data_IF_494476055920
#
_entry.id   IF_494476055920
#
_cell.length_a   1.000
_cell.length_b   1.000
_cell.length_c   1.000
_cell.angle_alpha   90.00
_cell.angle_beta   90.00
_cell.angle_gamma   90.00
#
_symmetry.space_group_name_H-M   'P 1'
#
loop_
_entity.id
_entity.type
_entity.pdbx_description
1 polymer ?
#
# COMPACT_ATOMS: atom_id res chain seq x y z
N UNK A 1 -4.92 8.06 -10.75
CA UNK A 1 -4.62 7.25 -9.58
C UNK A 1 -4.54 5.83 -10.72
N UNK A 2 -3.84 5.10 -10.31
CA UNK A 2 -3.48 4.34 -10.94
C UNK A 2 -4.25 3.23 -9.64
N UNK A 3 -5.47 2.02 -10.32
CA UNK A 3 -6.01 1.04 -9.46
C UNK A 3 -5.84 -0.11 -9.90
N UNK A 4 -5.52 -1.40 -9.68
CA UNK A 4 -5.51 -2.60 -9.60
C UNK A 4 -6.73 -3.53 -8.43
N UNK A 5 -7.40 -4.33 -9.31
CA UNK A 5 -7.74 -5.42 -8.51
C UNK A 5 -6.74 -6.34 -7.63
N UNK A 6 -6.75 -6.66 -6.45
CA UNK A 6 -6.19 -7.61 -5.64
C UNK A 6 -5.53 -8.92 -6.51
N UNK A 7 -6.89 -9.24 -7.04
CA UNK A 7 -6.73 -10.80 -8.14
C UNK A 7 -5.73 -10.46 -9.36
N UNK A 8 -5.37 -9.42 -9.66
CA UNK A 8 -4.48 -9.26 -10.94
C UNK A 8 -3.25 -8.68 -10.16
N UNK A 9 -3.00 -8.84 -9.06
CA UNK A 9 -1.84 -8.35 -7.94
C UNK A 9 -0.46 -9.52 -8.73
N UNK A 10 0.69 -9.18 -8.93
CA UNK A 10 1.75 -10.19 -8.66
C UNK A 10 2.73 -9.39 -7.89
N UNK A 11 3.30 -10.39 -7.35
CA UNK A 11 4.92 -10.24 -6.68
C UNK A 11 5.87 -9.43 -7.32
N UNK A 12 6.38 -9.64 -8.75
CA UNK A 12 7.20 -8.85 -9.54
C UNK A 12 6.99 -7.85 -9.89
N UNK A 13 5.76 -7.14 -9.97
CA UNK A 13 5.24 -5.96 -9.98
C UNK A 13 5.75 -4.64 -9.36
N UNK A 14 5.74 -5.46 -7.54
CA UNK A 14 6.02 -4.21 -6.95
C UNK A 14 6.13 -4.83 -5.18
N UNK A 15 6.38 -3.84 -4.69
CA UNK A 15 5.98 -4.48 -2.98
C UNK A 15 4.30 -4.25 -2.97
N UNK A 16 3.46 -5.43 -1.99
CA UNK A 16 2.49 -4.67 -1.66
C UNK A 16 2.35 -4.69 0.11
N UNK A 17 1.86 -3.21 -0.04
CA UNK A 17 2.36 -3.01 1.60
C UNK A 17 0.44 -3.04 1.82
N UNK A 18 0.09 -3.50 3.21
CA UNK A 18 -1.07 -3.60 4.05
C UNK A 18 -0.79 -2.63 4.76
N UNK A 19 -1.63 -1.26 4.69
CA UNK A 19 -1.90 -0.24 5.63
C UNK A 19 -2.50 -0.22 6.79
N UNK A 20 -3.65 -1.70 6.93
CA UNK A 20 -4.25 -1.79 7.99
C UNK A 20 -3.77 -1.71 9.41
N UNK A 21 -4.18 -1.33 10.45
CA UNK A 21 -3.51 -1.20 11.99
C UNK A 21 -2.83 -2.91 12.36
N UNK A 22 -1.66 -2.86 12.60
CA UNK A 22 -0.81 -4.30 12.74
C UNK A 22 -2.02 -5.58 13.70
N UNK A 23 -2.98 -5.05 14.30
CA UNK A 23 -4.36 -5.77 14.99
C UNK A 23 -4.75 -6.39 14.03
N UNK A 24 -5.76 -5.95 12.78
CA UNK A 24 -6.18 -6.34 11.80
C UNK A 24 -5.55 -7.13 11.04
N UNK A 25 -3.99 -6.61 10.32
CA UNK A 25 -3.36 -7.05 9.62
C UNK A 25 -2.76 -8.67 9.89
N UNK A 26 -2.58 -8.61 11.35
CA UNK A 26 -2.31 -10.15 11.89
C UNK A 26 -3.39 -11.20 12.12
N UNK A 27 -4.89 -10.54 12.30
CA UNK A 27 -5.85 -11.34 12.38
C UNK A 27 -6.38 -11.65 11.12
N UNK A 28 -6.44 -10.73 10.28
CA UNK A 28 -6.81 -11.80 9.08
C UNK A 28 -5.60 -11.09 7.58
N UNK A 29 -4.61 -11.53 7.60
CA UNK A 29 -3.43 -11.20 6.58
C UNK A 29 -4.14 -11.62 5.52
N UNK A 30 -3.37 -10.43 4.80
CA UNK A 30 -3.11 -10.47 3.14
C UNK A 30 -1.82 -10.70 2.72
N UNK A 31 -2.12 -12.38 2.11
CA UNK A 31 -1.22 -12.56 1.60
C UNK A 31 -0.44 -11.82 0.09
N UNK A 32 0.93 -11.99 0.54
CA UNK A 32 1.87 -11.59 0.03
C UNK A 32 2.06 -9.77 -0.06
N UNK A 33 1.27 -9.54 1.69
CA UNK A 33 1.71 -8.39 1.80
C UNK A 33 3.08 -8.04 3.11
N UNK A 34 3.55 -6.72 3.09
CA UNK A 34 4.42 -6.55 4.45
C UNK A 34 3.51 -5.72 5.00
N UNK A 35 2.99 -5.54 6.55
CA UNK A 35 1.93 -4.29 7.16
C UNK A 35 2.64 -3.38 7.81
N UNK A 36 2.74 -2.14 6.88
CA UNK A 36 3.29 -1.04 7.34
C UNK A 36 2.37 -0.12 7.86
N UNK A 37 1.68 0.24 8.92
CA UNK A 37 0.39 0.96 9.29
C UNK A 37 0.60 2.30 8.75
N UNK A 38 -0.52 3.04 7.94
CA UNK A 38 -0.86 4.13 7.14
C UNK A 38 -0.05 5.15 7.57
N UNK A 39 -0.47 5.41 9.33
CA UNK A 39 0.30 6.76 9.96
C UNK A 39 1.70 6.60 10.11
N UNK A 40 2.38 5.37 9.89
CA UNK A 40 3.76 5.24 10.36
C UNK A 40 4.55 5.25 8.62
N UNK A 41 3.79 4.90 8.16
CA UNK A 41 4.64 4.99 6.79
C UNK A 41 4.08 6.50 6.12
N UNK A 42 3.18 7.50 6.28
CA UNK A 42 2.80 8.96 5.96
C UNK A 42 3.59 9.27 6.85
N UNK A 43 4.43 9.09 8.00
CA UNK A 43 5.36 9.93 9.19
C UNK A 43 7.00 9.64 8.02
N UNK A 44 7.02 8.58 7.71
CA UNK A 44 8.41 7.81 7.39
C UNK A 44 8.87 7.58 6.01
N UNK A 45 7.81 8.17 5.15
CA UNK A 45 7.55 7.39 3.85
C UNK A 45 8.91 7.94 2.88
N UNK A 46 9.63 8.91 3.41
CA UNK A 46 10.95 9.66 2.50
C UNK A 46 12.24 8.34 2.57
N UNK A 47 12.14 7.91 4.13
CA UNK A 47 12.79 7.11 4.51
C UNK A 47 12.64 4.94 4.38
N UNK A 48 11.58 4.91 4.04
CA UNK A 48 10.79 3.64 3.61
C UNK A 48 10.80 3.23 2.26
N UNK A 49 10.19 4.30 1.49
CA UNK A 49 9.53 4.21 0.28
C UNK A 49 11.01 4.48 -0.82
N UNK A 50 11.30 3.95 -1.99
CA UNK A 50 12.43 4.47 -3.08
C UNK A 50 11.97 4.72 -3.96
N UNK A 51 11.64 5.97 -4.52
CA UNK A 51 11.06 6.66 -6.04
C UNK A 51 11.47 5.51 -7.07
N UNK A 52 12.26 5.29 -7.14
CA UNK A 52 12.47 4.16 -8.30
C UNK A 52 12.17 2.52 -8.42
N UNK A 53 10.83 2.49 -7.14
CA UNK A 53 10.22 1.48 -7.26
C UNK A 53 8.74 1.54 -6.78
N UNK A 54 8.23 0.23 -7.45
CA UNK A 54 6.77 0.49 -7.43
C UNK A 54 6.38 -0.25 -5.93
N UNK A 55 5.37 0.84 -5.74
CA UNK A 55 4.30 0.08 -4.32
C UNK A 55 2.57 -0.56 -4.50
N UNK A 56 2.30 -1.04 -3.86
CA UNK A 56 0.83 -1.46 -4.08
C UNK A 56 0.42 -0.99 -3.16
N UNK A 57 -0.79 -0.74 -2.51
CA UNK A 57 -1.58 0.09 -1.19
C UNK A 57 -2.87 -0.56 -1.11
N UNK A 58 -2.82 -1.55 0.19
CA UNK A 58 -4.06 -2.56 0.48
C UNK A 58 -5.11 -2.13 1.66
N UNK A 59 -5.83 -2.11 1.99
CA UNK A 59 -6.65 -1.69 3.05
C UNK A 59 -7.71 -2.61 3.09
N UNK A 60 -8.32 -2.66 4.37
CA UNK A 60 -9.87 -3.67 4.27
C UNK A 60 -10.71 -2.87 3.71
N UNK A 61 -11.54 -1.73 3.49
CA UNK A 61 -12.44 -1.88 2.62
C UNK A 61 -11.73 -0.39 1.60
N UNK A 62 -10.56 -0.22 1.28
CA UNK A 62 -10.16 0.24 0.20
C UNK A 62 -10.25 1.86 -0.09
N UNK A 63 -11.36 2.65 0.86
CA UNK A 63 -11.30 3.67 1.34
C UNK A 63 -9.70 4.24 1.75
N UNK A 64 -8.97 3.67 2.41
CA UNK A 64 -7.66 4.51 3.79
C UNK A 64 -6.46 4.78 2.31
N UNK A 65 -6.59 2.98 1.77
CA UNK A 65 -5.46 2.81 0.84
C UNK A 65 -5.72 3.98 -0.50
N UNK A 66 -7.07 4.24 -0.79
CA UNK A 66 -7.20 5.06 -2.10
C UNK A 66 -6.92 6.71 -1.47
N UNK A 67 -6.69 7.40 -0.33
CA UNK A 67 -6.29 8.32 0.39
C UNK A 67 -4.71 8.21 0.54
N UNK A 68 -4.22 7.32 1.30
CA UNK A 68 -2.73 7.41 1.40
C UNK A 68 -1.72 7.45 -0.41
N UNK A 69 -2.64 6.86 -1.04
CA UNK A 69 -2.20 6.46 -2.47
C UNK A 69 -1.75 7.69 -3.25
N UNK A 70 -3.32 8.70 -3.15
CA UNK A 70 -3.13 9.73 -3.43
C UNK A 70 -2.07 10.67 -3.08
N UNK A 71 -1.63 10.62 -1.79
CA UNK A 71 -0.66 11.51 -0.98
C UNK A 71 1.01 11.24 -1.14
N UNK A 72 0.93 10.21 -1.63
CA UNK A 72 2.48 9.68 -1.70
C UNK A 72 3.06 9.64 -3.54
N UNK A 73 1.36 9.45 -4.56
CA UNK A 73 1.62 9.99 -5.77
C UNK A 73 1.95 11.35 -5.77
N UNK A 74 1.49 12.39 -5.06
CA UNK A 74 1.57 13.76 -5.14
C UNK A 74 2.86 14.01 -5.13
N UNK A 75 3.47 13.16 -3.81
CA UNK A 75 5.30 13.59 -3.59
C UNK A 75 5.74 12.50 -4.48
N UNK A 76 5.50 12.03 -5.36
CA UNK A 76 6.25 11.61 -6.62
C UNK A 76 6.42 10.11 -6.56
N UNK A 77 6.05 9.33 -5.84
CA UNK A 77 6.40 8.10 -5.35
C UNK A 77 5.21 6.94 -6.58
N UNK A 78 6.05 6.05 -7.48
CA UNK A 78 5.63 5.12 -7.90
C UNK A 78 4.25 4.40 -6.92
N UNK A 79 3.08 4.39 -6.97
CA UNK A 79 2.28 4.11 -6.04
C UNK A 79 0.59 3.81 -6.52
N UNK A 80 -0.06 2.47 -6.57
CA UNK A 80 -0.77 2.26 -7.23
C UNK A 80 -1.86 1.39 -5.93
N UNK A 81 -3.23 1.97 -6.09
CA UNK A 81 -4.32 1.79 -4.97
C UNK A 81 -4.73 0.34 -5.68
N UNK A 82 -4.60 -0.58 -4.34
CA UNK A 82 -5.19 -2.31 -4.69
C UNK A 82 -6.64 -2.58 -4.17
N UNK A 83 -7.73 -2.37 -4.61
CA UNK A 83 -8.82 -3.21 -4.31
C UNK A 83 -9.18 -4.73 -4.39
N UNK A 84 -10.39 -5.26 -3.14
CA UNK A 84 -10.62 -6.52 -3.01
C UNK A 84 -12.11 -6.30 -3.64
#
# INVERSE_FOLDING_TARGET
MKVINYQDYRPYMGTLIDIRDPISSKENPINGSINIYYEKLLMNYKTMLDKNKAYYLICGKGKKSKEVTRILEYYGYNVTNVVR
#
